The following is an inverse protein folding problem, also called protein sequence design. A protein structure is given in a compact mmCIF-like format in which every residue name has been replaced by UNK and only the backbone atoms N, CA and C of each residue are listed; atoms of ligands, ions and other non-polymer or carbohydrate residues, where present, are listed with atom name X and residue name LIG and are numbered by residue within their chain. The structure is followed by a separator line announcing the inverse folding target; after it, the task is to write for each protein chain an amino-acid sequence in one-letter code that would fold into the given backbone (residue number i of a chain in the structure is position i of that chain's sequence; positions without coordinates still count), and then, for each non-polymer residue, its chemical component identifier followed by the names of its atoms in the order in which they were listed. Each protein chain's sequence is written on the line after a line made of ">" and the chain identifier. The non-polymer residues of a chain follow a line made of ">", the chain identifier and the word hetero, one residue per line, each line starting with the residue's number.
data_IF_870194731307
#
_entry.id   IF_870194731307
#
_cell.length_a   1.000
_cell.length_b   1.000
_cell.length_c   1.000
_cell.angle_alpha   90.00
_cell.angle_beta   90.00
_cell.angle_gamma   90.00
#
_symmetry.space_group_name_H-M   'P 1'
#
loop_
_entity.id
_entity.type
_entity.pdbx_description
1 polymer ?
#
# COMPACT_ATOMS: atom_id res chain seq x y z
N UNK A 1 5.93 20.68 0.00
CA UNK A 1 7.21 21.51 -0.12
C UNK A 1 8.44 20.28 0.11
N UNK A 2 9.33 19.89 -0.63
CA UNK A 2 10.99 19.50 -0.15
C UNK A 2 12.10 20.09 -0.70
N UNK A 3 13.23 20.45 0.14
CA UNK A 3 14.15 20.98 -0.17
C UNK A 3 14.64 19.91 -0.10
N UNK A 4 16.13 19.68 -1.22
CA UNK A 4 17.54 19.41 -1.43
C UNK A 4 18.05 20.43 -2.15
N UNK A 5 19.31 20.30 -1.79
CA UNK A 5 20.46 21.36 -2.24
C UNK A 5 20.20 22.49 -2.56
N UNK A 6 19.43 23.06 -2.33
CA UNK A 6 19.33 24.79 -2.44
C UNK A 6 18.19 24.71 -3.43
N UNK A 7 17.93 23.49 -3.94
CA UNK A 7 16.39 24.03 -4.45
C UNK A 7 15.04 23.73 -3.99
N UNK A 8 13.94 24.04 -4.50
CA UNK A 8 12.71 23.43 -3.82
C UNK A 8 11.57 22.32 -4.49
N UNK A 9 11.52 21.43 -4.04
CA UNK A 9 10.25 20.43 -4.93
C UNK A 9 9.20 20.31 -4.34
N UNK A 10 8.37 20.61 -5.65
CA UNK A 10 6.66 20.89 -5.42
C UNK A 10 5.57 20.01 -6.20
N UNK A 11 4.64 19.42 -5.37
CA UNK A 11 3.61 18.41 -5.80
C UNK A 11 2.28 18.60 -4.44
N UNK A 12 1.07 18.43 -5.00
CA UNK A 12 0.28 17.73 -4.63
C UNK A 12 0.43 16.42 -3.65
N UNK A 13 -0.25 16.54 -2.90
CA UNK A 13 -0.21 15.67 -1.73
C UNK A 13 -0.63 14.22 -2.08
N UNK A 14 -0.58 12.99 -2.00
CA UNK A 14 -1.20 11.96 -2.38
C UNK A 14 -2.68 11.65 -1.97
N UNK A 15 -3.55 12.19 -2.16
CA UNK A 15 -5.47 12.44 -1.08
C UNK A 15 -5.78 11.13 -2.17
N UNK A 16 -5.20 10.24 -2.56
CA UNK A 16 -5.96 8.86 -2.70
C UNK A 16 -6.80 8.51 -1.54
N UNK A 17 -7.76 8.43 -0.91
CA UNK A 17 -8.51 6.93 -0.22
C UNK A 17 -8.34 5.86 -0.96
N UNK A 18 -7.56 4.80 0.40
CA UNK A 18 -7.35 3.56 0.43
C UNK A 18 -8.41 2.81 0.47
N UNK A 19 -9.71 2.23 -0.47
CA UNK A 19 -10.90 1.61 0.05
C UNK A 19 -11.17 -0.07 -0.78
N UNK A 20 -12.14 -0.78 0.23
CA UNK A 20 -12.01 -1.94 -0.63
C UNK A 20 -13.51 -1.81 -1.95
N UNK A 21 -14.30 -1.07 -1.75
CA UNK A 21 -15.29 -0.66 -2.63
C UNK A 21 -14.77 -0.19 -4.21
N UNK A 22 -13.36 0.57 -3.79
CA UNK A 22 -12.99 1.09 -5.01
C UNK A 22 -11.54 0.28 -5.69
N UNK A 23 -10.82 -0.63 -4.77
CA UNK A 23 -9.77 -0.88 -4.80
C UNK A 23 -9.42 -2.62 -5.37
N UNK A 24 -10.48 -2.96 -4.61
CA UNK A 24 -10.72 -4.59 -4.76
C UNK A 24 -11.80 -5.27 -5.35
N UNK A 25 -12.36 -4.19 -6.39
CA UNK A 25 -13.18 -4.71 -7.95
C UNK A 25 -13.17 -5.55 -8.88
N UNK A 26 -11.51 -6.05 -8.95
CA UNK A 26 -11.12 -6.32 -10.45
C UNK A 26 -10.37 -7.26 -10.06
N UNK A 27 -11.24 -8.59 -9.94
CA UNK A 27 -10.35 -9.99 -9.37
C UNK A 27 -9.86 -10.84 -10.60
N UNK A 28 -8.52 -10.68 -11.09
CA UNK A 28 -7.59 -11.34 -12.40
C UNK A 28 -7.80 -13.19 -12.23
N UNK A 29 -7.48 -13.70 -11.17
CA UNK A 29 -7.18 -14.38 -11.06
C UNK A 29 -8.44 -15.85 -10.93
N UNK A 30 -8.36 -16.96 -11.23
CA UNK A 30 -10.06 -18.16 -11.43
C UNK A 30 -10.50 -17.91 -10.06
N UNK A 31 -9.85 -17.88 -8.97
CA UNK A 31 -10.30 -18.05 -7.72
C UNK A 31 -10.80 -16.43 -7.11
N UNK A 32 -11.76 -16.10 -7.50
CA UNK A 32 -12.96 -14.47 -7.14
C UNK A 32 -13.38 -14.91 -5.57
N UNK A 33 -13.11 -15.66 -5.07
CA UNK A 33 -13.89 -15.76 -3.74
C UNK A 33 -13.13 -14.94 -2.30
N UNK A 34 -13.24 -13.78 -2.24
CA UNK A 34 -12.18 -13.28 -0.88
C UNK A 34 -13.21 -12.63 -0.35
N UNK A 35 -13.21 -13.79 1.20
CA UNK A 35 -13.64 -13.05 2.31
C UNK A 35 -13.36 -11.68 3.01
N UNK A 36 -14.36 -11.12 3.76
CA UNK A 36 -14.07 -9.67 4.54
C UNK A 36 -13.40 -9.54 5.07
N UNK A 37 -12.65 -10.31 6.04
CA UNK A 37 -11.56 -10.94 6.75
C UNK A 37 -9.89 -10.48 5.83
N UNK A 38 -10.16 -11.28 4.73
CA UNK A 38 -8.92 -11.11 3.52
C UNK A 38 -8.93 -9.75 2.95
N UNK A 39 -9.99 -9.21 2.74
CA UNK A 39 -10.24 -7.77 1.80
C UNK A 39 -9.60 -7.11 3.12
N UNK A 40 -10.17 -7.05 4.49
CA UNK A 40 -9.58 -6.04 4.92
C UNK A 40 -8.41 -6.05 5.64
N UNK A 41 -7.43 -7.22 5.70
CA UNK A 41 -5.83 -7.28 5.59
C UNK A 41 -5.47 -7.21 4.52
N UNK A 42 -6.27 -6.75 3.26
CA UNK A 42 -5.22 -6.29 2.14
C UNK A 42 -5.46 -4.68 1.95
N UNK A 43 -6.68 -4.08 2.61
CA UNK A 43 -6.75 -2.89 2.57
C UNK A 43 -5.71 -2.20 4.12
N UNK A 44 -5.67 -2.92 4.89
CA UNK A 44 -3.96 -2.66 5.85
C UNK A 44 -2.92 -2.80 4.84
N UNK A 45 -2.58 -3.49 4.09
CA UNK A 45 -1.25 -3.67 3.61
C UNK A 45 -1.28 -2.25 2.58
N UNK A 46 -1.97 -2.12 2.08
CA UNK A 46 -2.26 -0.94 0.90
C UNK A 46 -2.34 0.24 1.49
N UNK A 47 -2.99 0.74 2.82
CA UNK A 47 -2.71 1.84 4.01
C UNK A 47 -1.19 1.63 3.94
N UNK A 48 -0.67 0.85 5.04
CA UNK A 48 0.99 0.70 5.33
C UNK A 48 1.54 0.99 4.24
N UNK A 49 1.72 0.49 3.34
CA UNK A 49 2.53 0.88 2.13
C UNK A 49 2.31 1.92 1.25
N UNK A 50 0.82 2.81 1.20
CA UNK A 50 1.05 4.03 1.14
C UNK A 50 1.93 5.50 1.63
N UNK A 51 2.25 4.72 3.79
CA UNK A 51 3.19 5.60 4.36
C UNK A 51 4.50 5.34 4.64
N UNK A 52 4.63 4.18 3.60
CA UNK A 52 5.96 3.32 4.11
C UNK A 52 7.19 3.79 3.02
N UNK A 53 8.03 4.11 3.14
CA UNK A 53 9.21 4.71 2.36
C UNK A 53 9.31 3.27 0.95
N UNK A 54 9.25 3.89 0.05
CA UNK A 54 9.66 3.17 -1.32
C UNK A 54 10.49 2.54 -1.32
N UNK A 55 11.64 1.28 -1.87
CA UNK A 55 10.29 0.30 -2.46
C UNK A 55 9.89 -0.36 -0.96
N UNK A 56 8.44 -0.87 -1.10
CA UNK A 56 8.00 -1.24 0.13
C UNK A 56 7.02 -3.07 -0.30
N UNK A 57 7.12 -3.50 0.52
CA UNK A 57 6.61 -4.49 0.66
C UNK A 57 5.62 -5.32 1.78
N UNK A 58 4.15 -5.28 2.05
CA UNK A 58 3.84 -5.70 3.26
C UNK A 58 3.20 -6.83 3.18
N UNK A 59 3.26 -7.45 4.70
CA UNK A 59 2.54 -8.75 5.15
C UNK A 59 1.25 -8.56 5.91
N UNK A 60 -0.23 -8.89 5.92
CA UNK A 60 -0.83 -8.83 6.75
C UNK A 60 -1.54 -10.16 7.03
N UNK A 61 -2.20 -10.44 8.04
CA UNK A 61 -2.90 -11.49 8.90
C UNK A 61 -3.68 -10.98 9.85
N UNK A 62 -4.42 -11.32 9.98
CA UNK A 62 -5.33 -11.12 11.07
C UNK A 62 -5.69 -10.55 11.55
N UNK A 63 -6.08 -9.05 10.02
CA UNK A 63 -5.89 -7.36 11.12
C UNK A 63 -4.79 -6.60 11.53
N UNK A 64 -3.89 -7.31 11.33
CA UNK A 64 -2.37 -6.24 11.31
C UNK A 64 -1.16 -6.63 10.55
N UNK A 65 -0.43 -5.89 10.53
CA UNK A 65 0.54 -6.19 9.56
C UNK A 65 1.58 -7.22 10.24
N UNK A 66 1.95 -8.24 9.78
CA UNK A 66 2.91 -8.97 10.58
C UNK A 66 4.67 -8.86 9.50
N UNK A 67 4.84 -8.28 8.42
CA UNK A 67 6.03 -7.94 7.96
C UNK A 67 5.98 -6.95 7.39
N UNK A 68 6.99 -5.82 7.00
CA UNK A 68 7.13 -4.73 6.13
C UNK A 68 8.55 -4.71 5.80
N UNK A 69 8.95 -4.69 4.69
CA UNK A 69 9.89 -4.27 4.30
C UNK A 69 9.88 -3.03 3.55
N UNK A 70 11.52 -1.96 3.67
CA UNK A 70 11.17 -0.30 3.48
C UNK A 70 12.48 -0.24 2.98
N UNK A 71 11.96 0.90 1.91
CA UNK A 71 13.60 1.34 1.55
C UNK A 71 14.52 0.33 -0.09
N UNK A 72 13.38 -0.58 -0.24
CA UNK A 72 14.56 -1.31 -1.10
C UNK A 72 14.58 -0.90 -2.22
N UNK A 73 15.19 -1.60 -2.98
CA UNK A 73 16.00 -1.33 -4.73
C UNK A 73 15.48 -2.33 -5.59
N UNK A 74 15.57 -3.25 -4.98
CA UNK A 74 14.83 -4.46 -5.82
C UNK A 74 13.66 -5.02 -4.80
N UNK A 75 12.97 -5.46 -5.90
CA UNK A 75 11.63 -5.81 -5.62
C UNK A 75 11.45 -7.13 -4.77
N UNK A 76 12.75 -8.05 -5.28
CA UNK A 76 12.64 -9.59 -4.67
C UNK A 76 13.84 -9.32 -3.73
#
# INVERSE_FOLDING_TARGET
>A
HKQVYGITFEQGRNELTINADTMLTNWVTENKSVTEEQKRDLIIALITLKYTQSNSVCYTAGGQTIGVGAGQQSRI
#
